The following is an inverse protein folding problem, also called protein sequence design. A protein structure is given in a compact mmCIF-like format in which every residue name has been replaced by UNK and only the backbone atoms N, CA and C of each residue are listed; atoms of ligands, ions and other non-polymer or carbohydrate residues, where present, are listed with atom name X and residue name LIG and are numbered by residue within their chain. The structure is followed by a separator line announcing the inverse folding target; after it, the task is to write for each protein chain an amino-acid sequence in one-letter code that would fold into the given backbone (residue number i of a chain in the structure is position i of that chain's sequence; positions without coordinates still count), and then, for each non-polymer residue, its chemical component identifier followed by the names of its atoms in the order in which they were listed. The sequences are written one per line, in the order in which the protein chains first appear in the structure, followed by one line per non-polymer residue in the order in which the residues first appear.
data_IF_318597170922
#
_entry.id   IF_318597170922
#
_cell.length_a   1.000
_cell.length_b   1.000
_cell.length_c   1.000
_cell.angle_alpha   90.00
_cell.angle_beta   90.00
_cell.angle_gamma   90.00
#
_symmetry.space_group_name_H-M   'P 1'
#
loop_
_entity.id
_entity.type
_entity.pdbx_description
1 polymer ?
#
# COMPACT_ATOMS: atom_id res chain seq x y z
N UNK A 1 -4.62 -27.80 -13.07
CA UNK A 1 -3.74 -26.69 -13.32
C UNK A 1 -3.82 -25.28 -13.07
N UNK A 2 -4.08 -24.61 -11.72
CA UNK A 2 -3.95 -23.29 -11.12
C UNK A 2 -2.84 -22.75 -9.89
N UNK A 3 -1.50 -22.34 -10.51
CA UNK A 3 -1.04 -21.84 -9.52
C UNK A 3 -1.26 -20.75 -9.09
N UNK A 4 -0.82 -20.01 -8.65
CA UNK A 4 -1.00 -18.56 -7.53
C UNK A 4 -0.33 -17.67 -8.55
N UNK A 5 0.18 -17.81 -9.25
CA UNK A 5 1.20 -16.63 -10.46
C UNK A 5 -0.43 -16.84 -11.22
N UNK A 6 -0.47 -17.77 -11.69
CA UNK A 6 -1.53 -17.98 -13.23
C UNK A 6 -2.45 -17.32 -12.62
N UNK A 7 -3.33 -17.40 -11.84
CA UNK A 7 -5.07 -16.71 -10.97
C UNK A 7 -4.40 -14.98 -11.09
N UNK A 8 -3.26 -14.93 -10.75
CA UNK A 8 -3.11 -13.47 -10.50
C UNK A 8 -2.66 -12.73 -11.98
N UNK A 9 -2.12 -13.36 -12.83
CA UNK A 9 -1.97 -12.72 -14.07
C UNK A 9 -2.98 -12.90 -14.93
N UNK A 10 -3.89 -13.69 -14.80
CA UNK A 10 -5.29 -13.58 -15.20
C UNK A 10 -5.99 -12.23 -14.50
N UNK A 11 -6.25 -11.79 -13.41
CA UNK A 11 -6.70 -10.87 -12.62
C UNK A 11 -6.46 -9.67 -13.21
N UNK A 12 -4.87 -9.46 -13.56
CA UNK A 12 -4.17 -8.57 -14.02
C UNK A 12 -4.45 -8.15 -15.46
N UNK A 13 -4.94 -9.28 -16.07
CA UNK A 13 -5.10 -8.84 -17.26
C UNK A 13 -6.88 -8.44 -17.98
N UNK A 14 -7.14 -9.06 -16.68
CA UNK A 14 -8.48 -8.49 -17.03
C UNK A 14 -8.89 -7.33 -16.47
N UNK A 15 -8.39 -6.96 -15.47
CA UNK A 15 -8.11 -5.23 -15.10
C UNK A 15 -7.88 -4.38 -16.33
N UNK A 16 -6.63 -4.97 -17.13
CA UNK A 16 -6.00 -3.56 -17.79
C UNK A 16 -7.19 -3.82 -19.10
N UNK A 17 -7.70 -4.88 -19.49
CA UNK A 17 -8.71 -5.03 -20.22
C UNK A 17 -10.21 -4.19 -20.11
N UNK A 18 -10.63 -4.17 -18.73
CA UNK A 18 -11.92 -3.49 -18.34
C UNK A 18 -11.66 -2.10 -18.13
N UNK A 19 -10.29 -1.54 -18.15
CA UNK A 19 -10.00 -0.23 -17.42
C UNK A 19 -9.58 0.29 -18.88
N UNK A 20 -9.33 -0.39 -19.80
CA UNK A 20 -9.11 0.07 -21.43
C UNK A 20 -10.47 0.32 -22.00
N UNK A 21 -11.32 -0.41 -21.63
CA UNK A 21 -12.42 -0.50 -22.24
C UNK A 21 -13.60 0.08 -21.28
N UNK A 22 -13.37 0.77 -19.94
CA UNK A 22 -13.61 1.82 -19.26
C UNK A 22 -13.24 2.99 -19.57
N UNK A 23 -11.99 3.31 -20.26
CA UNK A 23 -12.01 4.59 -20.78
C UNK A 23 -12.67 5.01 -22.01
N UNK A 24 -12.54 3.80 -22.93
CA UNK A 24 -13.14 3.57 -24.23
C UNK A 24 -14.86 4.11 -24.20
N UNK A 25 -15.75 3.60 -23.50
CA UNK A 25 -16.70 3.23 -23.17
C UNK A 25 -17.41 3.97 -22.56
N UNK A 26 -16.69 5.18 -21.64
CA UNK A 26 -17.13 6.30 -20.72
C UNK A 26 -16.56 7.39 -21.99
N UNK A 27 -15.66 7.51 -22.23
CA UNK A 27 -15.55 8.50 -23.51
C UNK A 27 -16.45 8.03 -24.61
N UNK A 28 -16.73 7.65 -25.19
CA UNK A 28 -18.08 7.16 -26.10
C UNK A 28 -19.21 7.63 -25.07
N UNK A 29 -19.77 7.23 -24.30
CA UNK A 29 -20.93 7.84 -23.51
C UNK A 29 -20.84 8.85 -22.79
N UNK A 30 -20.18 9.97 -22.70
CA UNK A 30 -20.15 10.82 -21.94
C UNK A 30 -20.16 10.83 -20.39
N UNK A 31 -19.72 9.83 -20.26
CA UNK A 31 -19.29 9.10 -18.49
C UNK A 31 -18.51 9.04 -18.05
N UNK A 32 -18.41 10.43 -16.98
CA UNK A 32 -16.85 10.52 -16.13
C UNK A 32 -17.15 10.08 -15.08
N UNK A 33 -17.98 8.95 -14.81
CA UNK A 33 -17.60 8.04 -13.78
C UNK A 33 -17.04 6.79 -14.54
N UNK A 34 -17.73 6.27 -15.32
CA UNK A 34 -16.64 5.32 -16.23
C UNK A 34 -15.59 5.64 -16.67
N UNK A 35 -15.26 6.55 -16.83
CA UNK A 35 -13.80 7.29 -17.06
C UNK A 35 -12.97 7.12 -16.10
N UNK A 36 -13.66 7.33 -14.93
CA UNK A 36 -12.64 7.54 -13.90
C UNK A 36 -12.45 5.87 -13.15
N UNK A 37 -13.88 5.45 -13.22
CA UNK A 37 -13.14 3.96 -13.17
C UNK A 37 -12.18 3.02 -13.63
N UNK A 38 -12.03 3.23 -15.16
CA UNK A 38 -10.94 2.78 -15.74
C UNK A 38 -9.86 3.15 -15.47
N UNK A 39 -9.54 4.90 -15.12
CA UNK A 39 -8.42 5.43 -15.06
C UNK A 39 -7.51 4.84 -13.61
N UNK A 40 -9.32 5.19 -12.70
CA UNK A 40 -8.50 4.50 -11.38
C UNK A 40 -8.02 3.41 -11.23
N UNK A 41 -8.59 2.12 -11.84
CA UNK A 41 -8.28 0.67 -12.36
C UNK A 41 -6.62 0.85 -12.92
N UNK A 42 -6.54 1.90 -14.22
CA UNK A 42 -5.39 1.34 -14.47
C UNK A 42 -3.99 2.19 -13.91
N UNK A 43 -4.60 2.89 -12.92
CA UNK A 43 -3.52 3.70 -12.08
C UNK A 43 -3.12 2.68 -11.07
N UNK A 44 -3.83 2.25 -10.14
CA UNK A 44 -4.20 0.85 -9.57
C UNK A 44 -3.46 -0.27 -10.04
N UNK A 45 -3.54 -1.14 -11.04
CA UNK A 45 -2.98 -1.56 -11.96
C UNK A 45 -1.39 -2.06 -12.23
N UNK A 46 -1.23 -0.83 -12.67
CA UNK A 46 0.43 -0.01 -12.94
C UNK A 46 1.19 -0.03 -11.53
N UNK A 47 0.68 0.87 -10.42
CA UNK A 47 0.97 0.51 -9.20
C UNK A 47 1.44 -0.90 -8.47
N UNK A 48 0.52 -1.67 -8.46
CA UNK A 48 0.50 -3.23 -8.27
C UNK A 48 1.40 -3.80 -9.08
N UNK A 49 1.92 -3.41 -10.30
CA UNK A 49 2.76 -3.88 -11.01
C UNK A 49 4.30 -3.50 -10.69
N UNK A 50 4.47 -1.71 -10.03
CA UNK A 50 5.20 -1.56 -9.69
C UNK A 50 5.74 -2.16 -8.22
N UNK A 51 4.56 -2.29 -7.73
CA UNK A 51 5.12 -2.58 -6.16
C UNK A 51 5.85 -4.26 -5.96
N UNK A 52 5.02 -4.91 -6.89
CA UNK A 52 5.74 -6.15 -7.13
C UNK A 52 6.88 -6.50 -7.65
N UNK A 53 7.13 -5.61 -8.67
CA UNK A 53 9.39 -5.63 -9.11
C UNK A 53 9.52 -5.40 -7.73
N UNK A 54 9.39 -3.91 -7.00
CA UNK A 54 10.06 -3.67 -5.75
C UNK A 54 10.11 -4.88 -4.92
N UNK A 55 9.16 -5.82 -4.55
CA UNK A 55 9.03 -6.73 -3.57
C UNK A 55 9.66 -7.70 -4.03
N UNK A 56 9.90 -8.17 -5.17
CA UNK A 56 10.91 -9.12 -5.96
C UNK A 56 12.39 -8.45 -5.67
N UNK A 57 12.95 -7.17 -5.43
CA UNK A 57 13.88 -6.65 -5.83
C UNK A 57 14.74 -6.79 -4.12
N UNK A 58 13.99 -6.80 -3.74
CA UNK A 58 14.33 -6.35 -2.37
C UNK A 58 14.03 -7.98 -1.74
N UNK A 59 13.85 -8.94 -2.29
CA UNK A 59 13.80 -10.38 -1.82
C UNK A 59 14.94 -11.33 -2.86
N UNK A 60 14.98 -10.54 -3.86
CA UNK A 60 16.32 -10.88 -4.67
C UNK A 60 17.74 -10.48 -3.41
N UNK A 61 17.55 -9.33 -3.00
CA UNK A 61 18.77 -8.60 -2.54
C UNK A 61 18.80 -9.54 -1.11
N UNK A 62 18.44 -9.73 -0.32
CA UNK A 62 18.43 -10.93 0.71
C UNK A 62 18.33 -12.29 0.81
N UNK A 63 18.24 -12.93 -0.59
CA UNK A 63 18.81 -14.29 -0.61
C UNK A 63 20.54 -14.34 -0.44
N UNK A 64 21.03 -14.97 0.69
CA UNK A 64 21.96 -15.53 0.54
C UNK A 64 22.55 -16.21 -0.77
N UNK A 65 23.70 -16.14 -1.05
CA UNK A 65 24.56 -16.96 -2.40
C UNK A 65 24.04 -17.10 -3.74
N UNK A 66 22.71 -15.92 -4.09
CA UNK A 66 22.87 -15.41 -5.64
C UNK A 66 23.81 -14.60 -6.20
N UNK A 67 24.07 -14.84 -7.35
CA UNK A 67 24.52 -14.03 -8.30
C UNK A 67 24.69 -12.56 -7.99
N UNK A 68 25.46 -11.62 -7.21
CA UNK A 68 25.08 -10.21 -6.94
C UNK A 68 24.83 -9.59 -8.18
N UNK A 69 24.17 -9.38 -8.80
CA UNK A 69 23.72 -8.02 -9.81
C UNK A 69 24.50 -7.10 -9.58
N UNK A 70 25.06 -6.37 -10.08
CA UNK A 70 25.99 -5.17 -10.13
C UNK A 70 24.95 -4.00 -9.29
N UNK A 71 24.04 -3.62 -9.15
CA UNK A 71 23.11 -2.76 -9.05
C UNK A 71 22.84 -3.09 -7.35
N UNK A 72 22.31 -4.55 -6.96
CA UNK A 72 22.63 -4.98 -5.58
C UNK A 72 24.23 -4.50 -4.76
N UNK A 73 25.01 -4.28 -5.82
CA UNK A 73 26.67 -4.11 -4.70
C UNK A 73 25.96 -3.03 -4.07
N UNK A 74 25.57 -1.81 -5.10
CA UNK A 74 25.78 -0.49 -4.52
C UNK A 74 24.94 0.02 -3.30
N UNK A 75 24.02 -0.78 -2.64
CA UNK A 75 23.16 -0.55 -1.80
C UNK A 75 23.15 -1.43 -0.89
N UNK A 76 24.09 -1.19 0.19
CA UNK A 76 24.60 -1.80 1.28
C UNK A 76 23.92 -1.88 2.40
N UNK A 77 23.32 -1.53 2.16
CA UNK A 77 21.80 -1.00 3.39
C UNK A 77 20.26 -1.67 2.92
N UNK A 78 20.28 -2.27 2.01
CA UNK A 78 19.00 -3.30 1.45
C UNK A 78 18.37 -2.38 0.33
N UNK A 79 17.05 -2.53 -0.20
CA UNK A 79 16.16 -1.86 -0.52
C UNK A 79 14.84 -1.52 -0.02
N UNK A 80 14.65 -1.76 1.46
CA UNK A 80 13.66 -1.95 2.45
C UNK A 80 12.68 -0.49 1.77
N UNK A 81 13.76 0.75 1.69
CA UNK A 81 13.26 2.28 1.58
C UNK A 81 12.62 2.30 0.67
N UNK A 82 12.58 1.09 -0.56
CA UNK A 82 11.43 1.40 -1.70
C UNK A 82 10.10 1.07 -1.39
N UNK A 83 9.94 0.41 -0.60
CA UNK A 83 8.73 -0.24 -0.30
C UNK A 83 7.31 1.15 0.30
N UNK A 84 8.17 1.77 1.23
CA UNK A 84 7.36 3.07 1.30
C UNK A 84 6.87 4.14 0.25
N UNK A 85 8.54 4.16 -0.33
CA UNK A 85 7.94 5.26 -1.42
C UNK A 85 6.70 4.86 -2.39
N UNK A 86 6.87 3.82 -2.86
CA UNK A 86 6.20 2.85 -3.59
C UNK A 86 4.78 3.09 -3.32
N UNK A 87 4.33 2.76 -2.41
CA UNK A 87 3.14 3.05 -1.30
C UNK A 87 2.27 4.20 -1.19
N UNK A 88 3.70 4.99 -0.72
CA UNK A 88 3.11 6.71 -1.03
C UNK A 88 2.62 7.09 -1.96
N UNK A 89 4.13 6.68 -3.23
CA UNK A 89 3.26 7.39 -4.48
C UNK A 89 1.77 6.89 -5.11
N UNK A 90 1.65 5.08 -4.76
CA UNK A 90 0.51 4.91 -5.22
C UNK A 90 -0.87 5.34 -4.29
N UNK A 91 -0.78 5.61 -3.39
CA UNK A 91 -1.95 6.44 -2.74
C UNK A 91 -1.93 8.23 -2.72
N UNK A 92 -1.08 8.81 -3.07
CA UNK A 92 -0.95 9.90 -3.62
C UNK A 92 -1.27 10.44 -5.23
N UNK A 93 -0.97 9.34 -5.92
CA UNK A 93 -1.57 9.31 -7.36
C UNK A 93 -3.22 9.04 -7.68
N UNK A 94 -3.57 8.00 -6.76
CA UNK A 94 -5.16 7.65 -6.82
C UNK A 94 -5.72 8.81 -5.87
N UNK A 95 -5.22 9.25 -4.52
CA UNK A 95 -5.84 10.29 -4.15
C UNK A 95 -5.85 11.67 -4.82
N UNK A 96 -5.10 11.55 -5.74
CA UNK A 96 -4.47 12.83 -6.48
C UNK A 96 -5.64 12.53 -8.18
N UNK A 97 -6.19 11.62 -8.38
CA UNK A 97 -7.09 10.87 -9.25
C UNK A 97 -8.45 11.49 -9.01
N UNK A 98 -8.55 10.68 -7.88
CA UNK A 98 -10.03 11.19 -7.26
C UNK A 98 -10.37 12.65 -6.85
N UNK A 99 -9.58 13.16 -6.48
CA UNK A 99 -9.37 15.00 -6.28
C UNK A 99 -9.54 15.67 -7.23
N UNK A 100 -8.85 15.32 -8.34
CA UNK A 100 -9.38 15.73 -10.14
C UNK A 100 -10.73 15.82 -10.64
N UNK A 101 -10.93 14.23 -10.08
CA UNK A 101 -12.17 13.70 -10.99
C UNK A 101 -13.63 14.36 -9.28
N UNK A 102 -13.69 14.71 -8.39
CA UNK A 102 -14.26 15.39 -7.68
C UNK A 102 -14.66 16.93 -8.09
N UNK A 103 -13.27 17.06 -8.15
CA UNK A 103 -13.30 19.00 -8.60
C UNK A 103 -14.12 18.76 -10.22
N UNK A 104 -13.99 18.31 -11.00
CA UNK A 104 -14.75 18.07 -12.40
C UNK A 104 -16.21 17.79 -12.32
N UNK A 105 -16.33 16.92 -10.84
CA UNK A 105 -17.56 16.51 -10.94
C UNK A 105 -18.16 17.51 -10.63
N UNK A 106 -17.81 18.30 -9.34
CA UNK A 106 -18.57 19.34 -8.95
C UNK A 106 -18.77 20.43 -9.73
N UNK A 107 -17.66 21.04 -10.33
CA UNK A 107 -17.56 21.78 -12.12
C UNK A 107 -18.89 21.55 -12.53
N UNK A 108 -18.70 20.03 -13.20
CA UNK A 108 -20.10 19.67 -14.08
C UNK A 108 -21.49 19.79 -13.30
N UNK A 109 -21.43 19.54 -11.98
CA UNK A 109 -22.70 19.49 -11.45
C UNK A 109 -23.39 21.37 -11.49
N UNK A 110 -22.04 22.12 -11.23
CA UNK A 110 -22.67 24.05 -10.88
C UNK A 110 -22.53 24.34 -12.77
N UNK A 111 -22.22 23.35 -13.43
CA UNK A 111 -22.14 24.14 -15.21
C UNK A 111 -23.83 23.49 -15.51
N UNK A 112 -25.20 23.06 -14.94
CA UNK A 112 -25.89 22.60 -15.47
C UNK A 112 -26.15 20.59 -16.04
N UNK A 113 -24.97 19.63 -14.87
CA UNK A 113 -25.01 18.56 -15.40
C UNK A 113 -23.85 17.94 -16.74
N UNK A 114 -24.18 16.98 -17.43
CA UNK A 114 -23.74 16.25 -18.60
C UNK A 114 -24.64 15.69 -19.39
N UNK A 115 -25.10 15.72 -20.58
CA UNK A 115 -26.05 14.50 -20.97
C UNK A 115 -24.88 13.16 -20.91
N UNK A 116 -25.53 12.01 -20.72
CA UNK A 116 -24.71 10.65 -20.98
C UNK A 116 -25.78 10.10 -21.77
N UNK A 117 -25.00 9.62 -22.49
CA UNK A 117 -25.56 7.95 -23.48
C UNK A 117 -26.20 6.90 -22.63
N UNK A 118 -27.42 6.98 -21.74
CA UNK A 118 -27.32 6.09 -20.90
C UNK A 118 -27.75 4.80 -21.21
N UNK A 119 -28.24 4.26 -22.40
CA UNK A 119 -27.90 3.25 -23.04
C UNK A 119 -26.79 2.51 -23.33
N UNK A 120 -25.78 3.13 -23.51
CA UNK A 120 -23.98 3.03 -23.70
C UNK A 120 -23.25 2.64 -22.41
N UNK A 121 -23.87 3.28 -21.40
CA UNK A 121 -23.44 3.77 -20.18
C UNK A 121 -24.01 2.07 -19.56
N UNK A 122 -24.91 1.68 -19.34
CA UNK A 122 -25.87 0.53 -19.28
C UNK A 122 -25.33 -0.80 -19.33
N UNK A 123 -24.86 -0.62 -20.94
CA UNK A 123 -24.31 -2.11 -21.25
C UNK A 123 -23.18 -2.10 -20.78
N UNK A 124 -22.24 -1.35 -20.65
CA UNK A 124 -20.99 -1.39 -20.68
C UNK A 124 -20.94 -1.36 -18.89
N UNK A 125 -21.55 -0.59 -17.89
CA UNK A 125 -21.67 -1.21 -16.83
C UNK A 125 -21.96 -2.46 -16.24
N UNK A 126 -22.93 -3.37 -17.11
CA UNK A 126 -23.84 -4.58 -17.00
C UNK A 126 -22.70 -5.51 -17.34
N UNK A 127 -21.68 -5.31 -18.30
CA UNK A 127 -20.55 -6.10 -19.00
C UNK A 127 -19.60 -6.40 -17.73
N UNK A 128 -19.27 -4.90 -17.18
CA UNK A 128 -17.93 -4.50 -16.26
C UNK A 128 -18.26 -5.22 -14.88
N UNK A 129 -19.70 -5.03 -14.63
CA UNK A 129 -19.93 -5.76 -12.95
C UNK A 129 -20.02 -7.58 -13.56
N UNK A 130 -20.71 -7.73 -14.62
CA UNK A 130 -20.47 -9.54 -14.80
C UNK A 130 -19.28 -9.99 -14.87
N UNK A 131 -18.19 -9.13 -15.29
CA UNK A 131 -16.79 -9.35 -15.40
C UNK A 131 -16.32 -9.28 -14.09
N UNK A 132 -16.71 -8.42 -13.22
CA UNK A 132 -15.88 -8.10 -11.67
C UNK A 132 -16.34 -9.16 -10.79
N UNK A 133 -18.00 -10.04 -10.96
CA UNK A 133 -18.51 -10.79 -10.10
C UNK A 133 -18.15 -12.32 -10.86
N UNK A 134 -17.81 -12.34 -12.01
CA UNK A 134 -17.32 -13.44 -12.49
C UNK A 134 -15.52 -13.97 -12.11
N UNK A 135 -14.88 -12.89 -11.94
CA UNK A 135 -13.59 -12.78 -11.20
C UNK A 135 -14.09 -13.04 -10.08
N UNK A 136 -14.39 -12.52 -9.26
CA UNK A 136 -14.53 -12.69 -7.78
C UNK A 136 -14.65 -14.40 -7.42
N UNK A 137 -15.95 -14.82 -7.96
CA UNK A 137 -15.94 -16.10 -8.20
C UNK A 137 -15.03 -17.19 -8.54
N UNK A 138 -14.48 -16.77 -9.48
CA UNK A 138 -13.29 -17.56 -10.20
C UNK A 138 -11.98 -17.26 -8.92
N UNK A 139 -11.96 -16.56 -8.67
CA UNK A 139 -10.65 -16.43 -7.30
C UNK A 139 -10.69 -16.70 -6.02
N UNK A 140 -12.47 -17.37 -5.33
CA UNK A 140 -13.02 -17.11 -4.16
C UNK A 140 -13.15 -19.17 -4.50
N UNK A 141 -13.17 -19.97 -5.55
CA UNK A 141 -12.96 -20.75 -6.26
C UNK A 141 -11.61 -21.35 -5.95
N UNK A 142 -11.05 -20.46 -7.34
CA UNK A 142 -9.11 -20.70 -7.12
C UNK A 142 -8.64 -20.96 -5.35
N UNK A 143 -8.96 -19.96 -4.77
CA UNK A 143 -8.60 -19.75 -3.30
C UNK A 143 -8.69 -20.91 -2.21
N UNK A 144 -10.04 -21.93 -2.86
CA UNK A 144 -10.49 -22.89 -2.33
C UNK A 144 -9.17 -24.41 -1.82
N UNK A 145 -8.84 -24.32 -3.41
CA UNK A 145 -7.52 -25.19 -3.34
C UNK A 145 -6.06 -24.57 -2.72
N UNK A 146 -6.14 -23.26 -3.38
CA UNK A 146 -4.66 -22.71 -3.34
C UNK A 146 -4.08 -22.31 -1.81
N UNK A 147 -5.12 -21.75 -1.16
CA UNK A 147 -5.48 -21.46 0.38
C UNK A 147 -4.34 -20.06 -0.06
N UNK A 148 -4.19 -19.45 -0.95
CA UNK A 148 -3.34 -17.72 -1.03
C UNK A 148 -3.78 -16.41 -0.29
N UNK A 149 -2.87 -16.14 0.90
CA UNK A 149 -3.84 -14.65 1.22
C UNK A 149 -3.96 -13.99 0.10
N UNK A 150 -3.14 -13.92 -1.17
CA UNK A 150 -3.27 -13.08 -2.12
C UNK A 150 -4.54 -13.20 -3.09
N UNK A 151 -4.79 -13.89 -3.22
CA UNK A 151 -5.78 -14.38 -4.20
C UNK A 151 -6.89 -14.20 -2.94
N UNK A 152 -7.20 -14.21 -1.93
CA UNK A 152 -8.08 -13.45 -1.17
C UNK A 152 -8.39 -12.20 -0.79
N UNK A 153 -7.07 -11.30 -1.27
CA UNK A 153 -7.03 -10.15 -1.31
C UNK A 153 -7.81 -9.30 -2.33
N UNK A 154 -6.91 -10.16 -3.75
CA UNK A 154 -8.09 -10.24 -4.93
C UNK A 154 -9.11 -10.17 -5.74
N UNK A 155 -9.63 -11.23 -4.78
CA UNK A 155 -11.22 -11.65 -4.59
C UNK A 155 -12.14 -10.76 -4.13
N UNK A 156 -11.39 -10.20 -2.69
CA UNK A 156 -12.11 -8.97 -1.93
C UNK A 156 -11.92 -7.44 -2.74
N UNK A 157 -11.15 -7.48 -4.02
CA UNK A 157 -10.71 -6.31 -4.90
C UNK A 157 -12.03 -6.05 -5.97
N UNK A 158 -12.05 -7.57 -6.68
CA UNK A 158 -13.15 -7.65 -7.45
C UNK A 158 -14.60 -7.34 -6.60
N UNK A 159 -14.86 -7.98 -5.92
CA UNK A 159 -16.48 -7.91 -5.21
C UNK A 159 -16.59 -6.36 -4.69
N UNK A 160 -15.59 -5.47 -4.08
CA UNK A 160 -15.44 -4.08 -3.83
C UNK A 160 -15.95 -3.27 -4.92
N UNK A 161 -15.41 -3.74 -6.55
CA UNK A 161 -15.58 -3.54 -7.73
C UNK A 161 -16.69 -3.50 -8.13
N UNK A 162 -17.26 -4.90 -8.07
CA UNK A 162 -18.12 -5.18 -8.42
C UNK A 162 -19.78 -4.55 -7.86
N UNK A 163 -19.61 -4.21 -6.57
CA UNK A 163 -20.34 -3.56 -5.86
C UNK A 163 -20.29 -1.99 -6.05
N UNK A 164 -18.93 -1.52 -6.36
CA UNK A 164 -19.11 0.18 -7.16
C UNK A 164 -19.75 0.08 -8.22
N UNK A 165 -19.67 -1.02 -9.07
CA UNK A 165 -20.13 -0.86 -10.65
C UNK A 165 -21.71 -0.89 -10.57
N UNK A 166 -21.97 -1.84 -9.51
CA UNK A 166 -23.39 -1.92 -9.28
C UNK A 166 -23.90 -0.90 -8.88
N UNK A 167 -23.50 -0.06 -7.98
CA UNK A 167 -24.29 1.76 -7.72
C UNK A 167 -24.34 2.86 -8.82
N UNK A 168 -23.11 2.24 -9.65
CA UNK A 168 -23.08 3.37 -10.71
C UNK A 168 -24.37 2.82 -11.81
N UNK A 169 -24.31 1.75 -11.56
CA UNK A 169 -25.23 0.91 -12.83
C UNK A 169 -26.81 1.08 -12.34
N UNK A 170 -27.53 0.76 -10.71
CA UNK A 170 -28.57 1.38 -10.33
C UNK A 170 -28.67 3.07 -10.71
N UNK A 171 -28.02 4.15 -10.26
CA UNK A 171 -28.03 5.63 -10.76
C UNK A 171 -28.44 5.37 -12.16
N UNK A 172 -27.72 4.48 -13.46
CA UNK A 172 -27.69 4.81 -14.67
C UNK A 172 -29.21 4.41 -14.91
N UNK A 173 -29.60 3.15 -14.73
CA UNK A 173 -30.89 2.83 -14.31
C UNK A 173 -32.14 3.81 -14.26
N UNK A 174 -31.62 4.36 -13.43
CA UNK A 174 -32.90 5.46 -12.69
C UNK A 174 -32.83 7.00 -13.34
N UNK A 175 -31.45 6.94 -13.98
CA UNK A 175 -31.39 8.08 -15.01
C UNK A 175 -32.23 7.73 -16.00
N UNK A 176 -32.13 6.21 -16.62
CA UNK A 176 -32.94 6.12 -18.08
C UNK A 176 -34.30 6.29 -17.54
N UNK A 177 -34.87 5.80 -16.58
CA UNK A 177 -36.29 4.94 -16.34
C UNK A 177 -37.17 6.69 -16.09
N UNK A 178 -36.71 7.29 -15.65
CA UNK A 178 -36.37 8.84 -15.82
C UNK A 178 -36.65 9.85 -16.79
N UNK A 179 -36.13 9.45 -17.99
CA UNK A 179 -36.03 10.12 -19.18
C UNK A 179 -37.85 9.92 -20.02
N UNK A 180 -38.19 11.31 -20.60
CA UNK A 180 -39.54 11.38 -20.74
C UNK A 180 -40.64 11.35 -18.94
N UNK A 181 -40.44 11.49 -18.38
CA UNK A 181 -41.17 12.26 -16.96
C UNK A 181 -40.49 13.87 -16.80
N UNK A 182 -41.02 13.74 -15.91
CA UNK A 182 -41.16 14.82 -15.19
C UNK A 182 -40.17 15.41 -14.30
N UNK A 183 -39.33 14.59 -14.23
CA UNK A 183 -37.82 14.44 -13.57
C UNK A 183 -36.97 14.35 -14.48
N UNK A 184 -37.09 14.48 -16.07
CA UNK A 184 -35.72 14.68 -16.72
C UNK A 184 -35.07 15.44 -16.68
N UNK A 185 -35.01 16.96 -15.74
CA UNK A 185 -34.25 17.96 -15.72
C UNK A 185 -33.30 17.35 -14.57
N UNK A 186 -33.49 15.97 -13.67
CA UNK A 186 -31.97 15.35 -12.99
C UNK A 186 -31.23 14.52 -13.63
N UNK A 187 -31.44 14.00 -15.13
CA UNK A 187 -30.78 13.17 -16.05
C UNK A 187 -29.57 13.59 -15.93
N UNK A 188 -29.31 14.91 -16.22
CA UNK A 188 -27.43 15.62 -16.68
C UNK A 188 -26.89 15.70 -15.30
N UNK A 189 -27.31 15.29 -13.85
CA UNK A 189 -26.55 15.56 -12.76
C UNK A 189 -26.45 14.45 -12.31
N UNK A 190 -26.87 12.96 -12.78
CA UNK A 190 -26.90 11.57 -12.53
C UNK A 190 -25.31 11.38 -12.04
N UNK A 191 -24.37 11.67 -13.58
CA UNK A 191 -23.54 10.60 -13.66
C UNK A 191 -22.55 11.68 -13.04
N UNK A 192 -22.14 12.85 -12.90
CA UNK A 192 -21.58 14.05 -11.89
C UNK A 192 -21.17 13.93 -10.36
N UNK A 193 -23.04 13.52 -10.03
CA UNK A 193 -23.20 12.76 -8.49
C UNK A 193 -23.21 11.88 -8.08
N UNK A 194 -23.09 10.81 -8.95
CA UNK A 194 -22.36 9.42 -8.87
C UNK A 194 -20.98 9.79 -8.71
N UNK A 195 -20.13 10.39 -9.49
CA UNK A 195 -19.06 10.17 -9.56
C UNK A 195 -18.30 10.83 -8.18
N UNK A 196 -19.08 12.21 -7.86
CA UNK A 196 -18.80 12.54 -6.79
C UNK A 196 -18.75 11.97 -5.86
N UNK A 197 -20.11 10.99 -5.15
CA UNK A 197 -20.18 10.18 -3.84
C UNK A 197 -19.25 9.30 -4.42
N UNK A 198 -18.49 8.97 -5.00
CA UNK A 198 -17.45 7.82 -4.79
C UNK A 198 -16.56 8.55 -4.74
N UNK A 199 -16.00 9.42 -5.38
CA UNK A 199 -14.83 10.11 -4.84
C UNK A 199 -14.98 10.14 -3.64
N UNK A 200 -15.30 10.71 -2.57
CA UNK A 200 -15.75 11.34 -1.39
C UNK A 200 -15.67 9.42 -0.77
N UNK A 201 -15.93 8.30 -1.43
CA UNK A 201 -16.12 7.38 -0.61
C UNK A 201 -14.12 7.11 -0.57
N UNK A 202 -13.75 7.12 -2.21
CA UNK A 202 -12.29 6.34 -2.17
C UNK A 202 -11.45 7.37 -1.84
N UNK A 203 -11.26 8.45 -1.75
CA UNK A 203 -10.08 9.94 -1.43
C UNK A 203 -9.69 9.42 0.21
N UNK A 204 -10.83 8.91 1.74
CA UNK A 204 -9.94 8.47 2.56
C UNK A 204 -9.49 7.47 2.99
N UNK A 205 -9.64 6.15 1.87
CA UNK A 205 -8.74 5.25 1.90
C UNK A 205 -7.34 5.18 2.42
N UNK A 206 -6.80 5.55 0.94
CA UNK A 206 -4.78 5.58 0.82
C UNK A 206 -4.66 6.83 2.16
N UNK A 207 -5.49 7.51 2.62
CA UNK A 207 -4.77 8.83 3.72
C UNK A 207 -4.06 7.84 4.61
N UNK A 208 -4.18 7.03 5.56
CA UNK A 208 -3.58 6.36 6.36
C UNK A 208 -2.14 5.64 5.95
N UNK A 209 -2.32 5.02 4.76
CA UNK A 209 -1.43 4.47 3.48
C UNK A 209 -0.35 5.49 3.13
N UNK A 210 -0.50 6.68 2.86
CA UNK A 210 0.06 7.88 2.10
C UNK A 210 0.81 8.78 3.85
N UNK A 211 0.35 8.90 4.51
CA UNK A 211 0.56 9.02 6.12
C UNK A 211 1.75 8.30 6.89
N UNK A 212 1.70 6.81 6.70
CA UNK A 212 2.55 6.12 6.98
C UNK A 212 3.88 5.90 6.30
N UNK A 213 3.63 6.14 4.70
CA UNK A 213 5.03 6.07 3.93
C UNK A 213 5.56 7.09 4.16
N UNK A 214 5.11 8.46 4.32
CA UNK A 214 5.70 10.07 4.58
C UNK A 214 6.39 9.40 5.84
N UNK A 215 5.80 8.59 6.89
CA UNK A 215 6.43 8.87 8.32
C UNK A 215 7.71 7.71 8.21
N UNK A 216 7.34 6.70 7.67
CA UNK A 216 8.69 5.93 7.53
C UNK A 216 9.61 6.36 6.41
N UNK A 217 9.41 7.24 5.41
CA UNK A 217 10.31 8.00 4.59
C UNK A 217 11.07 9.11 5.31
N UNK A 218 10.90 9.46 6.56
CA UNK A 218 11.41 10.85 7.48
C UNK A 218 11.63 10.05 8.49
N UNK A 219 11.95 8.41 8.68
CA UNK A 219 12.80 7.68 9.25
C UNK A 219 11.76 8.07 11.28
N UNK A 220 10.37 8.20 11.28
CA UNK A 220 9.71 8.61 12.34
C UNK A 220 9.48 7.49 13.25
N UNK A 221 10.07 7.92 14.52
CA UNK A 221 10.28 6.88 15.26
C UNK A 221 9.24 6.22 16.14
N UNK A 222 8.65 5.09 15.69
CA UNK A 222 7.53 4.12 16.46
C UNK A 222 8.02 3.79 17.49
N UNK A 223 6.69 4.87 18.22
CA UNK A 223 6.49 4.69 19.74
C UNK A 223 6.55 3.18 20.63
N UNK A 224 5.97 2.29 20.35
CA UNK A 224 5.47 1.45 20.51
C UNK A 224 7.18 0.44 20.53
N UNK A 225 8.09 0.51 19.40
CA UNK A 225 9.51 0.06 18.93
C UNK A 225 10.46 1.01 20.37
N UNK A 226 10.20 1.80 20.12
CA UNK A 226 10.99 2.86 20.95
C UNK A 226 10.89 2.58 22.48
N UNK A 227 9.15 2.09 22.78
CA UNK A 227 9.26 1.98 24.33
C UNK A 227 9.82 0.33 25.00
N UNK A 228 9.59 -0.24 23.97
CA UNK A 228 10.12 -2.02 23.97
C UNK A 228 11.74 -1.70 24.03
N UNK A 229 12.24 -0.68 23.16
CA UNK A 229 14.15 -0.66 22.87
C UNK A 229 14.96 -0.50 24.62
N UNK A 230 13.53 1.01 24.92
CA UNK A 230 14.40 1.60 26.22
C UNK A 230 13.94 0.73 27.31
N UNK A 231 12.63 -0.13 27.64
CA UNK A 231 12.53 -0.65 28.24
C UNK A 231 13.81 -1.96 28.70
N UNK A 232 13.96 -2.68 27.44
CA UNK A 232 15.69 -3.53 27.46
C UNK A 232 17.12 -3.16 27.92
N UNK A 233 16.80 -1.70 26.90
CA UNK A 233 18.23 -1.00 27.81
C UNK A 233 18.50 -0.51 29.15
N UNK A 234 17.21 0.15 29.26
CA UNK A 234 17.28 0.27 30.89
C UNK A 234 17.44 -0.86 32.09
N UNK A 235 17.08 -2.07 31.88
CA UNK A 235 17.45 -3.42 32.06
C UNK A 235 18.24 -3.81 32.20
N UNK A 236 19.27 -3.82 31.01
CA UNK A 236 20.52 -3.78 30.94
C UNK A 236 21.95 -3.43 31.40
N UNK A 237 21.61 -1.41 31.54
CA UNK A 237 22.45 -0.37 32.69
C UNK A 237 21.90 -0.88 33.88
N UNK A 238 20.69 -1.51 34.24
CA UNK A 238 20.56 -1.90 36.26
C UNK A 238 21.32 -3.05 35.87
N UNK A 239 21.90 -3.98 35.30
CA UNK A 239 22.27 -5.13 35.36
C UNK A 239 23.61 -5.24 35.40
N UNK A 240 24.17 -4.69 34.54
CA UNK A 240 25.75 -4.53 33.67
C UNK A 240 26.18 -3.19 34.50
N UNK A 241 25.76 -2.11 35.35
CA UNK A 241 25.85 -0.78 36.10
C UNK A 241 26.84 0.01 35.26
N UNK A 242 25.95 0.30 34.47
CA UNK A 242 26.43 1.54 33.13
C UNK A 242 26.02 2.46 33.79
N UNK A 243 26.64 3.68 33.04
CA UNK A 243 26.45 5.08 33.58
C UNK A 243 24.66 5.43 32.78
N UNK A 244 24.37 4.70 31.44
CA UNK A 244 23.49 5.09 31.02
C UNK A 244 23.38 4.80 29.51
N UNK A 245 22.19 4.95 28.67
CA UNK A 245 21.85 4.61 27.73
C UNK A 245 21.78 5.68 26.40
N UNK A 246 21.84 5.51 25.24
CA UNK A 246 21.33 6.06 24.18
C UNK A 246 20.28 5.23 23.10
N UNK A 247 19.40 5.11 22.55
CA UNK A 247 18.60 4.28 21.78
C UNK A 247 18.36 5.30 20.34
N UNK A 248 18.09 4.88 19.36
CA UNK A 248 17.85 5.28 18.15
C UNK A 248 17.01 4.53 17.39
N UNK A 249 15.66 4.75 16.96
CA UNK A 249 15.46 3.84 16.23
C UNK A 249 14.33 4.34 15.43
N UNK A 250 14.18 3.64 13.90
CA UNK A 250 13.27 4.19 13.09
C UNK A 250 12.56 3.00 12.02
N UNK A 251 11.71 2.99 11.62
CA UNK A 251 11.58 2.70 11.02
C UNK A 251 11.36 2.81 9.18
N UNK A 252 11.77 1.71 8.58
CA UNK A 252 11.46 1.59 6.60
C UNK A 252 10.61 0.91 6.23
N UNK A 253 9.44 1.23 5.79
CA UNK A 253 8.69 0.01 5.48
C UNK A 253 8.64 -1.31 6.30
N UNK A 254 9.23 -2.73 6.48
CA UNK A 254 9.21 -3.78 6.90
C UNK A 254 10.22 -3.88 7.73
N UNK A 255 11.58 -2.65 7.49
CA UNK A 255 12.82 -2.97 8.01
C UNK A 255 12.45 -2.30 9.67
N UNK A 256 13.43 -2.47 10.83
CA UNK A 256 13.72 -2.08 11.62
C UNK A 256 14.85 -1.60 12.06
N UNK A 257 15.39 -0.63 12.33
CA UNK A 257 16.52 -0.17 12.58
C UNK A 257 17.01 0.50 14.30
N UNK A 258 17.67 -0.13 14.59
CA UNK A 258 17.88 -0.18 16.09
C UNK A 258 19.41 0.38 16.11
N UNK A 259 19.69 1.66 16.59
CA UNK A 259 21.12 1.83 17.25
C UNK A 259 21.03 1.97 18.58
N UNK A 260 21.63 1.51 19.84
CA UNK A 260 21.96 1.55 20.99
C UNK A 260 23.41 1.86 21.13
N UNK A 261 23.34 2.25 22.24
CA UNK A 261 24.53 2.97 22.68
C UNK A 261 24.52 2.98 24.67
N UNK A 262 25.56 1.78 24.94
CA UNK A 262 25.87 2.47 26.36
C UNK A 262 27.05 2.62 26.88
N UNK A 263 26.63 3.62 27.53
CA UNK A 263 27.41 4.29 28.20
C UNK A 263 28.38 3.57 29.69
N UNK A 264 29.46 3.29 29.53
CA UNK A 264 30.10 2.19 30.36
C UNK A 264 30.77 2.80 31.27
N UNK A 265 31.09 3.25 32.59
CA UNK A 265 31.95 3.29 33.45
C UNK A 265 33.37 3.20 33.43
N UNK A 266 34.11 4.37 33.14
CA UNK A 266 35.44 4.44 32.81
C UNK A 266 36.21 3.67 34.10
N UNK A 267 37.13 3.15 33.51
CA UNK A 267 38.17 2.12 34.67
C UNK A 267 37.68 0.54 35.28
N UNK A 268 36.55 0.74 34.00
CA UNK A 268 36.19 -1.45 34.38
C UNK A 268 37.53 -2.19 34.06
N UNK A 269 37.38 -2.92 34.43
CA UNK A 269 38.42 -4.34 34.28
C UNK A 269 38.35 -4.58 32.69
N UNK A 270 39.62 -5.03 31.98
CA UNK A 270 39.31 -4.97 30.45
C UNK A 270 38.81 -6.78 30.59
N UNK A 271 37.49 -6.63 29.93
CA UNK A 271 36.93 -7.70 29.23
C UNK A 271 37.44 -8.68 28.18
N UNK A 272 37.09 -9.96 27.99
CA UNK A 272 37.60 -10.53 26.26
C UNK A 272 36.51 -9.46 25.58
N UNK A 273 36.53 -9.91 24.38
CA UNK A 273 35.51 -9.41 23.34
C UNK A 273 34.51 -10.32 22.73
N UNK A 274 34.37 -11.16 23.40
CA UNK A 274 33.48 -12.49 23.33
C UNK A 274 32.69 -12.12 24.73
N UNK A 275 33.13 -11.68 25.66
CA UNK A 275 32.19 -11.48 26.83
C UNK A 275 31.17 -10.14 26.30
N UNK A 276 31.71 -9.32 25.83
CA UNK A 276 31.17 -8.03 25.31
C UNK A 276 29.76 -8.46 24.34
N UNK A 277 30.24 -9.37 23.28
CA UNK A 277 29.67 -9.86 22.34
C UNK A 277 28.08 -10.86 22.79
N UNK A 278 28.11 -11.91 24.07
CA UNK A 278 27.34 -11.93 24.86
C UNK A 278 26.48 -11.49 25.41
N UNK A 279 26.93 -10.03 25.75
CA UNK A 279 25.37 -9.05 25.71
C UNK A 279 25.08 -8.30 24.86
N UNK A 280 25.65 -8.07 23.92
CA UNK A 280 25.18 -7.48 22.16
C UNK A 280 24.10 -9.04 22.03
N UNK A 281 24.25 -10.20 22.17
CA UNK A 281 23.69 -11.31 22.10
C UNK A 281 21.68 -11.04 22.85
N UNK A 282 22.64 -11.33 24.44
CA UNK A 282 21.34 -10.74 24.92
C UNK A 282 20.50 -9.77 24.78
N UNK A 283 20.99 -8.87 24.14
CA UNK A 283 20.09 -7.00 24.24
C UNK A 283 19.55 -8.16 23.03
N UNK A 284 19.88 -8.23 21.55
CA UNK A 284 19.77 -8.98 20.44
C UNK A 284 18.51 -10.04 20.54
N UNK A 285 18.64 -11.10 21.46
CA UNK A 285 17.50 -11.83 21.96
C UNK A 285 16.47 -11.14 22.70
N UNK A 286 16.43 -10.16 23.43
CA UNK A 286 15.30 -9.33 23.95
C UNK A 286 14.71 -8.57 23.21
N UNK A 287 15.08 -7.94 22.66
CA UNK A 287 14.16 -6.81 21.33
C UNK A 287 13.69 -7.99 20.01
N UNK A 288 14.23 -8.85 20.25
CA UNK A 288 13.28 -9.84 18.75
C UNK A 288 14.09 -10.40 18.40
N UNK A 289 15.03 -11.96 17.67
CA UNK A 289 16.04 -12.81 17.30
C UNK A 289 15.85 -11.88 15.98
N UNK A 290 17.05 -12.59 15.76
CA UNK A 290 17.37 -12.47 14.09
C UNK A 290 16.58 -12.44 13.03
N UNK A 291 16.18 -11.34 12.61
CA UNK A 291 15.17 -11.56 11.64
C UNK A 291 16.00 -10.55 10.19
N UNK A 292 16.01 -10.99 8.93
CA UNK A 292 16.63 -10.32 7.38
C UNK A 292 16.00 -9.14 7.75
N UNK A 293 14.57 -8.41 8.67
CA UNK A 293 14.05 -6.99 8.23
C UNK A 293 14.50 -6.43 9.14
N UNK A 294 15.49 -6.57 10.29
CA UNK A 294 15.97 -6.19 11.85
C UNK A 294 18.00 -5.74 11.49
N UNK A 295 17.95 -4.37 11.86
CA UNK A 295 19.27 -4.15 11.35
C UNK A 295 19.44 -3.41 12.92
N UNK A 296 19.94 -4.05 13.70
CA UNK A 296 20.98 -3.62 14.85
C UNK A 296 22.43 -3.53 15.07
N UNK A 297 22.60 -2.30 16.00
CA UNK A 297 24.01 -1.98 16.37
C UNK A 297 23.94 -1.58 17.17
N UNK A 298 24.50 -2.20 18.30
CA UNK A 298 24.79 -2.45 19.91
C UNK A 298 26.10 -1.79 20.06
N UNK A 299 26.38 -0.50 20.81
CA UNK A 299 27.90 0.22 20.69
C UNK A 299 28.18 0.09 22.43
N UNK A 300 29.33 -0.03 22.94
CA UNK A 300 29.48 0.23 24.20
C UNK A 300 30.83 1.11 23.90
N UNK A 301 30.19 2.03 24.90
CA UNK A 301 31.35 3.33 24.39
C UNK A 301 31.94 3.94 26.53
N UNK A 302 33.03 4.52 26.57
CA UNK A 302 33.19 5.09 27.99
C UNK A 302 33.18 6.69 27.58
N UNK A 303 33.14 7.07 26.42
CA UNK A 303 32.67 8.39 26.27
C UNK A 303 31.72 8.74 25.34
N UNK A 304 30.82 9.85 26.28
CA UNK A 304 29.61 10.65 25.81
C UNK A 304 29.28 10.78 24.60
N UNK A 305 30.08 11.82 24.02
CA UNK A 305 30.21 12.10 22.89
C UNK A 305 29.92 11.14 21.44
N UNK A 306 29.93 9.55 21.68
CA UNK A 306 29.91 9.02 20.65
C UNK A 306 28.44 8.43 20.82
N UNK A 307 27.91 8.59 21.57
CA UNK A 307 25.81 8.38 21.87
C UNK A 307 25.09 9.47 21.71
N UNK A 308 25.50 10.76 21.76
CA UNK A 308 24.98 12.00 21.21
C UNK A 308 25.04 12.26 19.34
#
# INVERSE_FOLDING_TARGET
MRTEQGVLRLSIAVTLALAGLGILFGLLSGSFAIVFDGVYALIDAVMTILALLVANLIAASTREGGSKSRLIAQFTMGFWHLEPMVLGLNGILLMGAAIYALITAIGSLLTGGRELAFDQAIIYAVVTMLAAIGMAIFDIKANLTIRSNFIALDAKAWMMSAALTAALLVAFIFGYMIQGTHLKWMSPYIDPAALAIVCLIVIPIPIGTVRQALADALLVTPPDLMRQVEAIAAQVVLRYQFLSYRAYVARVGRGRQIELYFIVPPGLPPRRLEEWDKIRDEIGDAIGNDTPDRWLSIVFTTDQEWAE
#
